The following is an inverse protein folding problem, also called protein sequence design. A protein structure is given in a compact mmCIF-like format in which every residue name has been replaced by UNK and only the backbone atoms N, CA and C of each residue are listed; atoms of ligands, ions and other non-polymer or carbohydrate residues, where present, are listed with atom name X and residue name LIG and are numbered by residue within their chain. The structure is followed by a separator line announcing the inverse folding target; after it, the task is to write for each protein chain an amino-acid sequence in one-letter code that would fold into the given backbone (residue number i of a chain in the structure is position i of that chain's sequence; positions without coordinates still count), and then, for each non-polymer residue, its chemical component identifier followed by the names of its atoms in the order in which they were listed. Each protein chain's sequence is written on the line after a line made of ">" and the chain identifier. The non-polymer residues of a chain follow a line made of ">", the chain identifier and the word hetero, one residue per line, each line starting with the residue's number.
data_IF_519799472871
#
_entry.id   IF_519799472871
#
_cell.length_a   1.000
_cell.length_b   1.000
_cell.length_c   1.000
_cell.angle_alpha   90.00
_cell.angle_beta   90.00
_cell.angle_gamma   90.00
#
_symmetry.space_group_name_H-M   'P 1'
#
loop_
_entity.id
_entity.type
_entity.pdbx_description
1 polymer ?
#
# COMPACT_ATOMS: atom_id res chain seq x y z
N UNK A 1 47.02 -9.56 44.17
CA UNK A 1 45.38 -10.72 43.68
C UNK A 1 44.91 -9.97 42.39
N UNK A 2 45.18 -11.50 41.93
CA UNK A 2 44.03 -11.15 40.22
C UNK A 2 42.69 -11.63 40.35
N UNK A 3 41.22 -10.54 40.22
CA UNK A 3 40.24 -10.73 40.67
C UNK A 3 39.43 -11.29 39.50
N UNK A 4 38.62 -12.44 39.93
CA UNK A 4 39.08 -13.49 38.24
C UNK A 4 37.22 -12.64 37.38
N UNK A 5 37.49 -12.74 36.58
CA UNK A 5 36.14 -12.55 35.42
C UNK A 5 35.14 -13.11 35.80
N UNK A 6 34.16 -12.24 35.88
CA UNK A 6 32.86 -12.45 36.16
C UNK A 6 31.86 -13.36 34.89
N UNK A 7 31.66 -14.11 35.10
CA UNK A 7 30.98 -15.27 33.56
C UNK A 7 29.36 -14.34 33.26
N UNK A 8 29.45 -13.46 32.58
CA UNK A 8 28.74 -12.79 31.99
C UNK A 8 27.42 -13.98 31.65
N UNK A 9 25.94 -14.08 32.82
CA UNK A 9 25.44 -15.19 33.05
C UNK A 9 24.77 -15.58 31.56
N UNK A 10 24.70 -16.24 30.21
CA UNK A 10 24.55 -15.87 28.86
C UNK A 10 23.13 -16.31 29.40
N UNK A 11 21.74 -15.55 29.18
CA UNK A 11 20.70 -15.39 29.15
C UNK A 11 20.25 -15.81 27.58
N UNK A 12 19.88 -16.97 27.55
CA UNK A 12 19.43 -17.39 25.97
C UNK A 12 17.99 -17.50 26.20
N UNK A 13 17.67 -17.54 24.89
CA UNK A 13 16.43 -17.54 24.39
C UNK A 13 14.95 -18.42 25.18
N UNK A 14 14.64 -17.98 26.16
CA UNK A 14 13.72 -19.10 26.87
C UNK A 14 12.89 -19.91 25.60
N UNK A 15 12.48 -21.71 25.74
CA UNK A 15 11.71 -22.06 24.73
C UNK A 15 10.29 -21.11 24.63
N UNK A 16 9.47 -20.76 25.71
CA UNK A 16 8.62 -20.29 25.86
C UNK A 16 9.00 -18.53 24.92
N UNK A 17 9.95 -17.69 25.33
CA UNK A 17 10.24 -16.70 24.63
C UNK A 17 10.29 -17.19 23.01
N UNK A 18 10.94 -18.27 22.64
CA UNK A 18 11.37 -18.52 21.33
C UNK A 18 9.88 -18.76 20.52
N UNK A 19 8.76 -19.88 21.44
CA UNK A 19 7.38 -20.21 20.87
C UNK A 19 6.33 -18.62 20.82
N UNK A 20 6.57 -17.87 21.82
CA UNK A 20 6.20 -16.40 21.36
C UNK A 20 6.62 -15.89 20.25
N UNK A 21 8.19 -16.18 19.99
CA UNK A 21 8.50 -15.08 19.04
C UNK A 21 7.63 -15.55 17.61
N UNK A 22 7.98 -17.14 17.29
CA UNK A 22 7.08 -17.48 16.67
C UNK A 22 6.18 -17.29 16.15
N UNK A 23 5.34 -17.16 16.96
CA UNK A 23 3.95 -16.84 16.94
C UNK A 23 3.80 -15.19 16.35
N UNK A 24 4.25 -14.58 17.14
CA UNK A 24 4.49 -12.96 16.32
C UNK A 24 4.96 -12.59 14.96
N UNK A 25 5.69 -13.74 14.71
CA UNK A 25 6.56 -13.65 13.13
C UNK A 25 5.25 -14.02 12.14
N UNK A 26 4.80 -15.49 12.96
CA UNK A 26 3.71 -16.22 11.82
C UNK A 26 2.27 -14.96 11.83
N UNK A 27 2.00 -14.24 12.58
CA UNK A 27 0.76 -13.26 12.25
C UNK A 27 1.35 -12.22 11.37
N UNK A 28 2.67 -11.62 11.63
CA UNK A 28 3.18 -10.67 10.80
C UNK A 28 3.67 -11.02 9.05
N UNK A 29 4.11 -12.54 9.49
CA UNK A 29 4.43 -13.07 7.80
C UNK A 29 2.83 -13.14 7.18
N UNK A 30 1.66 -13.28 7.94
CA UNK A 30 0.15 -13.81 7.13
C UNK A 30 -0.10 -12.46 7.15
N UNK A 31 -0.31 -10.84 7.55
CA UNK A 31 -0.26 -9.93 7.25
C UNK A 31 0.36 -9.08 5.91
N UNK A 32 1.34 -9.64 6.49
CA UNK A 32 2.68 -8.96 5.56
C UNK A 32 1.98 -9.56 3.91
N UNK A 33 1.65 -10.97 3.85
CA UNK A 33 1.16 -11.73 2.61
C UNK A 33 0.33 -11.06 2.07
N UNK A 34 -1.00 -10.10 2.92
CA UNK A 34 -2.00 -9.91 2.63
C UNK A 34 -1.71 -8.71 1.73
N UNK A 35 -0.83 -7.54 2.32
CA UNK A 35 -0.51 -6.16 2.05
C UNK A 35 -0.14 -6.06 1.15
N UNK A 36 0.84 -6.80 0.29
CA UNK A 36 2.09 -6.83 -0.44
C UNK A 36 0.86 -6.79 -1.61
N UNK A 37 0.00 -7.42 -2.09
CA UNK A 37 -0.63 -7.49 -3.31
C UNK A 37 -1.38 -6.39 -3.38
N UNK A 38 -2.19 -5.49 -2.44
CA UNK A 38 -2.34 -4.11 -2.04
C UNK A 38 -2.08 -3.33 -2.38
N UNK A 39 -0.53 -3.09 -2.14
CA UNK A 39 0.14 -2.33 -2.47
C UNK A 39 0.85 -2.15 -3.91
N UNK A 40 0.85 -3.24 -4.43
CA UNK A 40 0.93 -3.89 -6.00
C UNK A 40 -0.20 -2.83 -6.75
N UNK A 41 -1.08 -3.20 -6.12
CA UNK A 41 -2.56 -2.32 -6.60
C UNK A 41 -2.32 -0.64 -6.83
N UNK A 42 -2.34 -0.69 -5.96
CA UNK A 42 -2.01 1.12 -5.27
C UNK A 42 -0.83 1.34 -6.26
N UNK A 43 0.31 0.95 -6.10
CA UNK A 43 1.13 1.26 -7.53
C UNK A 43 0.79 1.57 -8.31
N UNK A 44 -0.47 0.36 -9.24
CA UNK A 44 -0.34 0.34 -10.48
C UNK A 44 -1.57 1.52 -11.21
N UNK A 45 -2.56 1.66 -10.23
CA UNK A 45 -3.09 3.06 -10.19
C UNK A 45 -2.23 4.49 -9.88
N UNK A 46 -1.55 4.61 -9.36
CA UNK A 46 -0.39 5.20 -9.38
C UNK A 46 -0.04 5.84 -10.54
N UNK A 47 0.76 4.39 -10.96
CA UNK A 47 1.13 4.71 -12.38
C UNK A 47 0.51 4.88 -13.37
N UNK A 48 -1.01 4.48 -13.92
CA UNK A 48 -2.27 4.28 -14.40
C UNK A 48 -2.96 5.89 -14.70
N UNK A 49 -3.28 6.60 -13.49
CA UNK A 49 -3.03 8.11 -13.19
C UNK A 49 -1.84 9.02 -13.59
N UNK A 50 -0.71 8.84 -14.11
CA UNK A 50 -0.41 9.40 -14.13
C UNK A 50 -0.03 9.36 -15.86
N UNK A 51 0.16 7.93 -16.35
CA UNK A 51 0.28 7.50 -17.75
C UNK A 51 -1.44 8.13 -18.54
N UNK A 52 -2.37 8.56 -17.85
CA UNK A 52 -3.75 9.04 -18.20
C UNK A 52 -3.66 10.69 -17.98
N UNK A 53 -3.10 11.10 -17.63
CA UNK A 53 -2.70 12.46 -16.75
C UNK A 53 -1.56 13.23 -18.00
N UNK A 54 -0.86 12.22 -18.29
CA UNK A 54 -0.01 12.79 -19.33
C UNK A 54 -0.11 12.77 -20.73
N UNK A 55 -1.66 12.09 -21.42
CA UNK A 55 -1.94 12.00 -22.50
C UNK A 55 -3.45 12.55 -22.23
N UNK A 56 -4.00 12.82 -21.51
CA UNK A 56 -5.34 13.73 -21.83
C UNK A 56 -5.26 15.24 -21.68
N UNK A 57 -5.74 16.05 -22.43
CA UNK A 57 -6.09 17.34 -22.60
C UNK A 57 -6.89 18.27 -21.79
N UNK A 58 -7.88 17.63 -21.96
CA UNK A 58 -9.11 17.57 -20.51
C UNK A 58 -9.07 16.66 -19.53
N UNK A 59 -10.17 17.09 -18.44
CA UNK A 59 -10.75 16.23 -17.59
C UNK A 59 -11.40 14.85 -18.20
N UNK A 60 -12.24 15.49 -18.75
CA UNK A 60 -12.80 13.59 -19.37
C UNK A 60 -12.09 12.82 -20.60
N UNK A 61 -10.92 13.68 -20.90
CA UNK A 61 -10.10 12.78 -21.90
C UNK A 61 -9.14 11.66 -20.46
N UNK A 62 -8.48 12.57 -19.46
CA UNK A 62 -8.30 11.95 -18.46
C UNK A 62 -8.55 11.02 -18.23
N UNK A 63 -10.23 11.06 -17.73
CA UNK A 63 -10.66 9.69 -17.64
C UNK A 63 -11.03 8.70 -17.76
N UNK A 64 -11.31 8.56 -19.60
CA UNK A 64 -11.40 7.89 -20.21
C UNK A 64 -10.12 6.89 -20.70
N UNK A 65 -8.85 8.14 -20.41
CA UNK A 65 -7.79 7.34 -21.08
C UNK A 65 -7.08 6.51 -19.68
N UNK A 66 -7.69 7.11 -18.35
CA UNK A 66 -7.63 6.48 -16.88
C UNK A 66 -8.10 4.83 -17.48
N UNK A 67 -9.31 5.21 -17.43
CA UNK A 67 -10.65 3.81 -17.65
C UNK A 67 -9.87 2.57 -18.61
N UNK A 68 -9.21 2.95 -19.81
CA UNK A 68 -8.47 2.23 -20.64
C UNK A 68 -7.58 1.66 -19.79
N UNK A 69 -6.54 2.61 -19.62
CA UNK A 69 -5.54 2.01 -18.66
C UNK A 69 -5.70 0.88 -17.46
N UNK A 70 -7.08 1.25 -16.84
CA UNK A 70 -7.33 0.80 -15.79
C UNK A 70 -7.79 -1.01 -16.31
N UNK A 71 -8.86 -0.78 -17.39
CA UNK A 71 -9.23 -2.22 -17.83
C UNK A 71 -8.24 -2.97 -18.69
N UNK A 72 -7.04 -2.85 -19.05
CA UNK A 72 -5.88 -3.33 -19.41
C UNK A 72 -4.79 -3.80 -18.26
N UNK A 73 -5.07 -3.03 -17.05
CA UNK A 73 -3.87 -3.30 -15.83
C UNK A 73 -5.13 -4.31 -14.87
N UNK A 74 -6.39 -4.66 -14.99
CA UNK A 74 -7.28 -5.18 -14.17
C UNK A 74 -7.51 -4.72 -12.85
N UNK A 75 -7.26 -2.93 -12.99
CA UNK A 75 -7.72 -2.28 -11.89
C UNK A 75 -9.17 -2.03 -12.04
N UNK A 76 -9.76 -2.70 -11.01
CA UNK A 76 -11.65 -2.23 -10.43
C UNK A 76 -11.64 -2.29 -8.91
N UNK A 77 -10.55 -1.23 -8.26
CA UNK A 77 -10.89 -0.80 -6.92
C UNK A 77 -11.07 1.02 -7.19
N UNK A 78 -10.49 1.69 -8.54
CA UNK A 78 -10.43 3.03 -8.45
C UNK A 78 -11.18 2.94 -9.85
N UNK A 79 -12.15 3.93 -10.33
CA UNK A 79 -12.61 3.84 -11.62
C UNK A 79 -12.52 5.10 -12.42
N UNK A 80 -12.40 5.57 -13.69
CA UNK A 80 -12.15 7.16 -13.91
C UNK A 80 -12.98 8.19 -12.86
N UNK A 81 -14.57 7.95 -13.03
CA UNK A 81 -15.24 8.26 -12.23
C UNK A 81 -14.60 8.89 -10.62
N UNK A 82 -13.87 8.34 -9.90
CA UNK A 82 -13.38 8.52 -8.62
C UNK A 82 -12.37 9.19 -8.76
N UNK A 83 -11.99 9.70 -9.90
CA UNK A 83 -10.40 10.65 -9.76
C UNK A 83 -11.15 11.87 -9.85
N UNK A 84 -10.56 12.59 -8.65
CA UNK A 84 -10.38 14.37 -8.53
C UNK A 84 -9.74 14.90 -9.55
N UNK A 85 -10.26 15.39 -10.45
CA UNK A 85 -9.13 16.03 -11.70
C UNK A 85 -9.08 17.57 -11.38
N UNK A 86 -8.34 18.09 -11.21
CA UNK A 86 -8.21 19.79 -10.64
C UNK A 86 -6.76 20.37 -11.93
N UNK A 87 -6.78 21.63 -12.42
CA UNK A 87 -6.00 22.36 -13.18
C UNK A 87 -5.54 23.66 -12.63
N UNK A 88 -4.54 23.01 -11.89
CA UNK A 88 -3.24 24.01 -11.48
C UNK A 88 -2.34 24.46 -12.10
N UNK A 89 -1.94 25.64 -11.75
CA UNK A 89 -0.71 26.28 -12.62
C UNK A 89 -0.18 25.97 -14.39
N UNK A 90 -1.54 25.53 -14.84
CA UNK A 90 -1.90 25.25 -16.27
C UNK A 90 -1.52 23.58 -16.50
N UNK A 91 -0.98 22.68 -15.21
CA UNK A 91 -0.92 21.40 -15.42
C UNK A 91 -2.19 20.74 -14.87
N UNK A 92 -2.84 19.62 -15.23
CA UNK A 92 -3.51 18.89 -14.69
C UNK A 92 -2.74 18.47 -13.14
N UNK A 93 -3.92 18.14 -11.82
CA UNK A 93 -3.51 17.69 -10.78
C UNK A 93 -4.71 16.42 -10.45
N UNK A 94 -4.43 15.05 -10.90
CA UNK A 94 -5.23 13.76 -10.59
C UNK A 94 -4.56 13.29 -9.24
N UNK A 95 -6.01 13.21 -8.09
CA UNK A 95 -6.27 12.32 -7.21
C UNK A 95 -6.61 11.60 -6.44
N UNK A 96 -7.28 10.52 -6.23
CA UNK A 96 -8.13 9.26 -5.88
C UNK A 96 -7.72 8.94 -4.22
N UNK A 97 -8.62 8.06 -3.90
CA UNK A 97 -8.82 8.15 -2.73
C UNK A 97 -9.65 7.04 -2.52
N UNK A 98 -9.23 5.38 -1.89
CA UNK A 98 -9.95 4.38 -1.70
C UNK A 98 -9.72 3.73 -0.70
N UNK A 99 -10.52 2.71 0.11
CA UNK A 99 -10.35 1.55 1.00
C UNK A 99 -10.42 -0.03 0.59
N UNK A 100 -8.91 -0.19 1.30
CA UNK A 100 -9.61 -2.06 1.09
C UNK A 100 -9.31 -2.41 2.06
N UNK A 101 -10.82 -3.46 2.13
CA UNK A 101 -11.05 -4.08 3.51
C UNK A 101 -10.20 -5.81 2.89
N UNK A 102 -9.47 -6.44 4.04
CA UNK A 102 -8.85 -7.73 3.44
C UNK A 102 -9.19 -8.82 4.62
N UNK A 103 -10.41 -9.48 4.29
CA UNK A 103 -10.96 -10.34 5.65
C UNK A 103 -9.31 -11.48 6.17
N UNK A 104 -9.50 -11.59 7.44
CA UNK A 104 -8.47 -12.42 7.86
C UNK A 104 -8.94 -13.74 7.88
N UNK A 105 -9.66 -13.78 9.19
CA UNK A 105 -9.91 -15.09 9.93
C UNK A 105 -11.29 -14.79 10.90
N UNK A 106 -12.39 -15.48 10.87
CA UNK A 106 -13.62 -15.49 10.97
C UNK A 106 -14.21 -13.94 11.06
N UNK A 107 -14.50 -12.97 11.75
CA UNK A 107 -14.84 -11.72 12.23
C UNK A 107 -14.04 -10.65 11.95
N UNK A 108 -13.03 -11.15 11.80
CA UNK A 108 -11.19 -10.33 11.71
C UNK A 108 -11.25 -9.87 10.03
N UNK A 109 -10.86 -8.60 10.04
CA UNK A 109 -10.39 -7.95 8.77
C UNK A 109 -9.49 -6.91 8.86
N UNK A 110 -8.74 -6.48 8.09
CA UNK A 110 -7.77 -5.87 8.25
C UNK A 110 -8.26 -4.34 6.74
N UNK A 111 -8.28 -3.24 7.47
CA UNK A 111 -8.84 -2.28 6.88
C UNK A 111 -7.28 -1.29 6.26
N UNK A 112 -7.22 -1.11 4.87
CA UNK A 112 -6.32 -0.46 4.13
C UNK A 112 -6.81 0.66 3.45
N UNK A 113 -6.50 1.99 3.61
CA UNK A 113 -6.78 3.26 3.47
C UNK A 113 -5.97 3.86 2.27
N UNK A 114 -6.16 4.24 1.32
CA UNK A 114 -5.32 4.68 0.21
C UNK A 114 -5.67 5.83 0.12
N UNK A 115 -4.73 6.25 -0.44
CA UNK A 115 -4.76 7.87 -1.42
C UNK A 115 -3.24 8.57 -1.83
N UNK A 116 -3.39 9.56 -2.60
CA UNK A 116 -2.10 9.83 -3.75
C UNK A 116 -3.22 10.49 -4.65
N UNK A 117 -1.65 11.87 -4.50
CA UNK A 117 -1.94 12.71 -5.79
C UNK A 117 -0.77 13.19 -6.65
N UNK A 118 -1.31 13.41 -7.84
CA UNK A 118 0.04 13.87 -8.80
C UNK A 118 0.96 14.66 -8.57
N UNK A 119 0.19 15.82 -7.61
CA UNK A 119 0.90 17.16 -6.94
C UNK A 119 2.17 16.87 -6.65
N UNK A 120 3.33 17.35 -7.46
CA UNK A 120 4.51 17.33 -6.69
C UNK A 120 4.93 18.40 -5.68
N UNK A 121 4.26 19.14 -4.73
CA UNK A 121 4.11 19.73 -3.48
C UNK A 121 3.60 18.14 -2.37
N UNK A 122 5.00 17.54 -2.22
CA UNK A 122 4.78 16.78 -1.07
C UNK A 122 5.86 17.22 -0.15
#
# INVERSE_FOLDING_TARGET
>A
MKGCPNLQKQRGLSLGGLILALVLVGLAAVLGMQIVPAVVEFQSIKKAVNDARNTGTNAQEIEFSYNKIAQAGYITSVTGKDLTIVKEDGAYVVSFAYEKKLPLFGPASLLLEFNATTDKKH
#
